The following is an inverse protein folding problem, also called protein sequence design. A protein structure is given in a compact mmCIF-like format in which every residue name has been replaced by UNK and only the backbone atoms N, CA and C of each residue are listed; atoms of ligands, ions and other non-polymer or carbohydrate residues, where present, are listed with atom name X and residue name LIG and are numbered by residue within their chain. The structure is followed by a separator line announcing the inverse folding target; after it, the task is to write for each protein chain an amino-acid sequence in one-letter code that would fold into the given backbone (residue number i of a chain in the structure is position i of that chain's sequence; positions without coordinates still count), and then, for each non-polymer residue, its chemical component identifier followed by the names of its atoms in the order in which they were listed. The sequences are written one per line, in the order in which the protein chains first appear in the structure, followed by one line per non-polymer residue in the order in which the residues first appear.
data_IF_785839423605
#
_entry.id   IF_785839423605
#
_cell.length_a   1.000
_cell.length_b   1.000
_cell.length_c   1.000
_cell.angle_alpha   90.00
_cell.angle_beta   90.00
_cell.angle_gamma   90.00
#
_symmetry.space_group_name_H-M   'P 1'
#
loop_
_entity.id
_entity.type
_entity.pdbx_description
1 polymer ?
#
# COMPACT_ATOMS: atom_id res chain seq x y z
N UNK A 1 -5.86 18.48 -45.18
CA UNK A 1 -5.35 18.61 -43.84
C UNK A 1 -5.45 17.84 -43.17
N UNK A 2 -5.13 16.40 -43.06
CA UNK A 2 -5.96 15.58 -42.03
C UNK A 2 -5.13 16.02 -40.51
N UNK A 3 -5.25 15.42 -39.72
CA UNK A 3 -5.33 16.09 -38.07
C UNK A 3 -4.63 14.87 -37.52
N UNK A 4 -3.23 15.31 -37.53
CA UNK A 4 -2.57 13.83 -36.98
C UNK A 4 -3.06 13.64 -35.43
N UNK A 5 -3.83 12.83 -34.85
CA UNK A 5 -3.82 12.17 -34.11
C UNK A 5 -3.01 11.87 -33.16
N UNK A 6 -3.03 12.40 -31.80
CA UNK A 6 -1.55 12.47 -31.13
C UNK A 6 -1.71 10.47 -30.27
N UNK A 7 -1.96 9.61 -30.69
CA UNK A 7 -2.30 7.80 -30.61
C UNK A 7 -1.07 7.65 -29.73
N UNK A 8 0.20 8.17 -29.93
CA UNK A 8 1.41 7.29 -29.13
C UNK A 8 1.25 7.74 -27.65
N UNK A 9 0.54 9.11 -27.07
CA UNK A 9 0.59 9.21 -25.96
C UNK A 9 -0.63 8.86 -25.21
N UNK A 10 -1.15 8.35 -25.83
CA UNK A 10 -2.20 7.58 -25.09
C UNK A 10 -1.71 5.96 -24.82
N UNK A 11 -1.34 5.34 -25.51
CA UNK A 11 -0.85 4.52 -25.84
C UNK A 11 0.16 3.98 -24.84
N UNK A 12 1.44 4.73 -24.09
CA UNK A 12 2.29 5.12 -23.33
C UNK A 12 1.45 4.96 -22.08
N UNK A 13 0.38 5.74 -21.98
CA UNK A 13 -0.51 6.23 -20.32
C UNK A 13 -1.08 4.65 -20.36
N UNK A 14 -1.53 4.15 -21.00
CA UNK A 14 -2.32 3.10 -20.75
C UNK A 14 -1.40 1.52 -20.44
N UNK A 15 0.06 1.37 -21.19
CA UNK A 15 0.88 0.58 -20.66
C UNK A 15 1.56 1.03 -19.14
N UNK A 16 1.58 2.22 -19.14
CA UNK A 16 1.83 2.76 -18.30
C UNK A 16 1.34 2.29 -16.49
N UNK A 17 -0.05 2.65 -16.74
CA UNK A 17 -1.50 2.31 -15.83
C UNK A 17 -1.17 0.75 -15.96
N UNK A 18 -1.35 -0.07 -16.95
CA UNK A 18 -1.62 -1.38 -16.88
C UNK A 18 -0.13 -2.32 -15.97
N UNK A 19 1.29 -1.49 -16.33
CA UNK A 19 2.26 -1.96 -15.19
C UNK A 19 2.53 -1.71 -13.82
N UNK A 20 1.53 -0.68 -14.04
CA UNK A 20 1.26 0.06 -12.40
C UNK A 20 0.05 -1.38 -11.37
N UNK A 21 -1.25 -1.59 -12.20
CA UNK A 21 -1.69 -2.22 -11.40
C UNK A 21 -1.32 -3.52 -11.94
N UNK A 22 -0.24 -4.43 -12.64
CA UNK A 22 0.28 -5.68 -12.53
C UNK A 22 0.94 -5.60 -10.64
N UNK A 23 1.45 -4.58 -10.68
CA UNK A 23 2.72 -4.08 -9.53
C UNK A 23 1.72 -4.24 -8.82
N UNK A 24 1.35 -3.31 -8.43
CA UNK A 24 0.02 -3.58 -7.16
C UNK A 24 -0.90 -4.98 -6.97
N UNK A 25 -1.19 -5.77 -8.24
CA UNK A 25 -1.52 -6.89 -7.74
C UNK A 25 -0.62 -7.80 -7.22
N UNK A 26 1.06 -7.90 -7.58
CA UNK A 26 2.37 -8.68 -7.28
C UNK A 26 2.27 -8.04 -5.74
N UNK A 27 2.26 -7.14 -5.20
CA UNK A 27 2.85 -6.85 -4.05
C UNK A 27 1.49 -7.09 -3.07
N UNK A 28 0.56 -7.26 -3.66
CA UNK A 28 -0.71 -7.70 -2.80
C UNK A 28 -0.91 -9.26 -2.33
N UNK A 29 -0.78 -10.01 -3.28
CA UNK A 29 0.19 -11.75 -3.26
C UNK A 29 1.02 -12.11 -2.54
N UNK A 30 2.50 -11.12 -2.48
CA UNK A 30 3.05 -10.70 -1.13
C UNK A 30 2.59 -10.87 -0.03
N UNK A 31 1.69 -9.53 0.41
CA UNK A 31 1.08 -9.32 1.39
C UNK A 31 -0.04 -10.51 1.83
N UNK A 32 -0.47 -11.63 1.61
CA UNK A 32 -1.31 -12.42 1.36
C UNK A 32 -0.40 -13.77 1.41
N UNK A 33 0.88 -13.77 0.94
CA UNK A 33 1.42 -14.77 1.46
C UNK A 33 2.14 -14.47 2.81
N UNK A 34 2.22 -13.64 3.47
CA UNK A 34 2.98 -13.06 4.39
C UNK A 34 1.95 -13.11 5.72
N UNK A 35 0.42 -13.08 5.32
CA UNK A 35 -0.75 -13.33 6.23
C UNK A 35 -0.49 -15.09 6.54
N UNK A 36 -0.65 -16.02 5.38
CA UNK A 36 -0.28 -17.07 5.85
C UNK A 36 1.21 -17.53 7.09
N UNK A 37 2.26 -16.88 6.24
CA UNK A 37 3.04 -17.26 7.00
C UNK A 37 3.11 -17.04 8.34
N UNK A 38 2.94 -15.95 8.96
CA UNK A 38 2.38 -15.49 10.16
C UNK A 38 1.33 -16.13 10.43
N UNK A 39 0.29 -16.76 9.99
CA UNK A 39 -0.73 -17.97 10.74
C UNK A 39 0.26 -18.87 10.90
N UNK A 40 1.25 -19.51 9.95
CA UNK A 40 1.56 -20.57 10.45
C UNK A 40 2.61 -20.61 11.10
N UNK A 41 3.35 -19.50 11.42
CA UNK A 41 4.30 -18.83 12.58
C UNK A 41 3.39 -18.89 14.21
N UNK A 42 2.61 -18.26 14.21
CA UNK A 42 1.32 -18.62 15.53
C UNK A 42 0.96 -19.74 15.52
N UNK A 43 0.51 -20.17 14.92
CA UNK A 43 0.36 -21.82 14.77
C UNK A 43 1.43 -22.73 15.31
N UNK A 44 2.55 -22.81 14.52
CA UNK A 44 3.49 -23.45 15.54
C UNK A 44 3.97 -23.12 16.53
N UNK A 45 3.81 -21.81 17.16
CA UNK A 45 4.05 -21.57 18.69
C UNK A 45 3.69 -21.74 19.44
N UNK A 46 1.83 -21.66 19.28
CA UNK A 46 1.11 -22.16 20.62
C UNK A 46 1.08 -23.77 20.18
N UNK A 47 1.27 -24.51 19.32
CA UNK A 47 1.88 -26.12 19.05
C UNK A 47 2.83 -26.23 20.07
N UNK A 48 4.38 -25.74 19.70
CA UNK A 48 5.40 -25.54 20.61
C UNK A 48 5.43 -25.02 22.05
N UNK A 49 4.45 -24.32 22.27
CA UNK A 49 4.12 -24.04 23.82
C UNK A 49 3.49 -25.12 24.57
N UNK A 50 1.84 -25.65 24.10
CA UNK A 50 1.57 -26.45 24.20
C UNK A 50 2.05 -28.11 24.51
N UNK A 51 2.75 -28.27 23.81
CA UNK A 51 2.91 -29.75 23.68
C UNK A 51 4.52 -29.67 24.33
N UNK A 52 5.60 -28.80 24.11
CA UNK A 52 6.79 -29.39 24.75
C UNK A 52 7.14 -28.30 25.59
N UNK A 53 5.73 -27.27 25.98
CA UNK A 53 6.52 -25.98 27.05
C UNK A 53 7.56 -25.71 26.47
N UNK A 54 8.02 -25.31 25.34
CA UNK A 54 9.15 -24.32 24.84
C UNK A 54 8.49 -23.38 23.75
N UNK A 55 7.97 -22.61 23.66
CA UNK A 55 7.94 -21.23 23.35
C UNK A 55 8.51 -21.04 22.13
N UNK A 56 8.51 -20.70 20.60
CA UNK A 56 9.17 -19.67 20.17
C UNK A 56 9.48 -18.44 20.21
N UNK A 57 10.96 -17.94 20.49
CA UNK A 57 11.64 -16.73 20.66
C UNK A 57 10.97 -15.88 19.85
N UNK A 58 10.65 -14.50 19.92
CA UNK A 58 10.91 -13.53 18.81
C UNK A 58 9.44 -13.81 17.87
N UNK A 59 8.21 -14.36 18.05
CA UNK A 59 7.14 -14.44 17.50
C UNK A 59 6.29 -13.57 17.85
N UNK A 60 5.83 -12.69 18.94
CA UNK A 60 5.11 -10.99 19.34
C UNK A 60 5.70 -9.93 18.48
N UNK A 61 7.36 -9.80 18.03
CA UNK A 61 7.95 -8.99 17.53
C UNK A 61 8.00 -9.47 16.11
N UNK A 62 7.56 -10.91 15.40
CA UNK A 62 7.78 -10.70 13.94
C UNK A 62 5.65 -10.46 13.53
N UNK A 63 5.36 -11.08 14.34
CA UNK A 63 4.01 -10.23 14.51
C UNK A 63 3.67 -9.21 14.33
N UNK A 64 4.36 -8.61 15.22
CA UNK A 64 3.87 -6.96 15.17
C UNK A 64 4.41 -5.61 14.05
N UNK A 65 5.66 -7.06 13.40
CA UNK A 65 6.33 -5.93 12.10
C UNK A 65 5.69 -6.32 11.30
N UNK A 66 5.36 -7.78 11.05
CA UNK A 66 4.47 -8.31 9.83
C UNK A 66 3.11 -7.51 9.16
N UNK A 67 2.38 -7.41 10.75
CA UNK A 67 0.97 -6.72 10.25
C UNK A 67 1.39 -5.32 9.56
N UNK A 68 2.46 -4.79 10.24
CA UNK A 68 2.66 -3.21 9.34
C UNK A 68 3.18 -4.03 7.86
N UNK A 69 3.86 -4.35 7.91
CA UNK A 69 4.05 -4.91 6.52
C UNK A 69 2.69 -5.22 5.44
N UNK A 70 1.80 -6.34 6.47
CA UNK A 70 0.93 -6.64 5.10
C UNK A 70 0.47 -5.34 5.30
N UNK A 71 -0.55 -4.45 5.96
CA UNK A 71 -1.00 -3.21 5.47
C UNK A 71 -0.63 -2.62 4.51
N UNK A 72 0.66 -2.53 4.63
CA UNK A 72 1.40 -1.22 3.09
C UNK A 72 1.42 -2.18 1.69
N UNK A 73 1.35 -3.42 1.77
CA UNK A 73 1.63 -4.15 0.78
C UNK A 73 0.06 -4.15 -0.03
N UNK A 74 -1.03 -4.49 1.03
CA UNK A 74 -2.70 -4.82 1.15
C UNK A 74 -3.28 -3.64 0.33
N UNK A 75 -3.00 -2.25 0.82
CA UNK A 75 -3.41 -1.31 0.83
C UNK A 75 -3.28 -0.61 -0.78
N UNK A 76 -2.71 -0.39 -1.51
CA UNK A 76 -2.70 0.17 -2.99
C UNK A 76 -3.82 -0.67 -3.89
N UNK A 77 -3.93 -2.08 -3.49
CA UNK A 77 -5.01 -3.06 -3.92
C UNK A 77 -6.39 -2.48 -3.69
N UNK A 78 -6.65 -2.13 -2.22
CA UNK A 78 -8.06 -2.08 -2.03
C UNK A 78 -8.30 -0.65 -2.39
N UNK A 79 -7.80 0.12 -2.68
CA UNK A 79 -7.75 1.72 -3.85
C UNK A 79 -7.96 1.05 -5.17
N UNK A 80 -7.49 0.40 -5.79
CA UNK A 80 -7.45 0.12 -7.00
C UNK A 80 -8.63 -0.62 -7.16
N UNK A 81 -9.28 -1.69 -6.35
CA UNK A 81 -10.34 -2.17 -6.68
C UNK A 81 -12.09 -1.72 -6.13
N UNK A 82 -11.31 -0.30 -5.71
CA UNK A 82 -12.28 0.61 -5.37
C UNK A 82 -13.54 0.22 -4.02
N UNK A 83 -12.62 -0.59 -3.42
CA UNK A 83 -13.12 -0.98 -1.98
C UNK A 83 -12.80 -0.43 -0.67
N UNK A 84 -12.59 1.02 -0.82
CA UNK A 84 -12.17 1.95 0.02
C UNK A 84 -13.86 2.54 0.37
N UNK A 85 -14.33 1.87 1.58
CA UNK A 85 -14.87 2.95 2.33
C UNK A 85 -15.32 4.06 2.46
N UNK A 86 -16.00 4.51 1.27
CA UNK A 86 -16.30 6.22 0.83
C UNK A 86 -17.96 6.05 1.46
N UNK A 87 -17.96 7.43 1.65
CA UNK A 87 -19.53 7.57 2.09
C UNK A 87 -20.02 7.68 0.58
N UNK A 88 -20.54 6.87 -0.09
CA UNK A 88 -20.75 6.82 -1.92
C UNK A 88 -21.96 7.22 -1.61
N UNK A 89 -22.78 7.04 -0.70
CA UNK A 89 -24.49 8.26 -0.68
C UNK A 89 -24.42 9.21 -0.99
N UNK A 90 -23.40 10.24 -0.32
CA UNK A 90 -23.25 11.43 -0.86
C UNK A 90 -22.92 12.03 -1.66
N UNK A 91 -21.72 11.01 -2.43
CA UNK A 91 -20.90 11.42 -3.44
C UNK A 91 -21.75 11.19 -4.87
N UNK A 92 -22.60 10.07 -4.50
CA UNK A 92 -23.56 9.32 -5.55
C UNK A 92 -24.73 10.43 -6.14
N UNK A 93 -25.45 11.08 -4.54
CA UNK A 93 -26.65 12.09 -4.30
C UNK A 93 -25.90 13.12 -5.34
N UNK A 94 -24.11 13.55 -5.08
CA UNK A 94 -24.13 14.73 -5.59
C UNK A 94 -23.72 14.66 -7.38
N UNK A 95 -23.15 13.68 -7.77
CA UNK A 95 -22.88 13.19 -8.94
C UNK A 95 -24.22 13.24 -9.79
N UNK A 96 -25.04 12.82 -9.35
CA UNK A 96 -26.62 12.56 -10.09
C UNK A 96 -27.23 14.42 -9.82
N UNK A 97 -26.53 15.10 -9.65
CA UNK A 97 -27.13 16.87 -9.51
C UNK A 97 -26.37 17.24 -10.06
N UNK A 98 -24.88 17.74 -9.91
CA UNK A 98 -23.72 18.07 -10.58
C UNK A 98 -22.18 17.17 -10.57
N UNK A 99 -22.46 16.57 -11.81
CA UNK A 99 -21.15 15.67 -12.01
C UNK A 99 -20.12 16.24 -12.10
N UNK A 100 -19.63 17.35 -12.56
CA UNK A 100 -18.56 18.29 -12.44
C UNK A 100 -17.96 18.83 -10.56
N UNK A 101 -18.92 18.71 -9.93
CA UNK A 101 -18.62 19.43 -8.38
C UNK A 101 -18.15 17.83 -8.02
N UNK A 102 -18.78 16.74 -8.58
CA UNK A 102 -18.24 15.95 -7.93
C UNK A 102 -16.88 15.31 -8.09
N UNK A 103 -16.52 15.24 -9.45
CA UNK A 103 -15.08 14.97 -10.06
C UNK A 103 -14.54 15.50 -9.42
N UNK A 104 -14.52 17.43 -9.18
CA UNK A 104 -13.40 18.42 -8.65
C UNK A 104 -13.54 17.59 -6.93
N UNK A 105 -14.85 17.53 -6.23
CA UNK A 105 -14.70 17.39 -5.00
C UNK A 105 -13.73 15.96 -4.67
N UNK A 106 -14.12 14.61 -5.91
CA UNK A 106 -12.60 13.55 -5.58
C UNK A 106 -11.63 13.62 -5.68
N UNK A 107 -11.36 14.35 -7.14
CA UNK A 107 -9.67 15.13 -7.26
C UNK A 107 -9.14 16.02 -5.98
N UNK A 108 -10.35 16.60 -5.29
CA UNK A 108 -9.30 17.34 -4.15
C UNK A 108 -9.03 16.30 -3.03
N UNK A 109 -10.04 15.45 -3.15
CA UNK A 109 -9.50 14.44 -1.60
C UNK A 109 -8.65 13.61 -2.37
N UNK A 110 -8.30 13.30 -3.32
CA UNK A 110 -7.39 12.36 -3.76
C UNK A 110 -5.85 13.16 -3.90
N UNK A 111 -5.58 14.38 -4.58
CA UNK A 111 -4.62 15.45 -4.30
C UNK A 111 -4.23 15.48 -2.36
N UNK A 112 -5.41 15.84 -1.99
CA UNK A 112 -5.03 15.76 -0.23
C UNK A 112 -4.43 14.45 0.38
N UNK A 113 -5.33 13.29 -0.30
CA UNK A 113 -4.20 12.08 0.12
C UNK A 113 -3.03 11.90 -0.22
N UNK A 114 -2.69 12.11 -1.55
CA UNK A 114 -0.76 12.29 -1.96
C UNK A 114 -0.20 13.54 -1.47
N UNK A 115 -0.36 14.66 -0.90
CA UNK A 115 -0.15 15.93 -0.08
C UNK A 115 0.18 14.53 1.23
N UNK A 116 -0.83 13.71 1.86
CA UNK A 116 -0.56 13.35 3.41
C UNK A 116 0.62 12.01 2.87
N UNK A 117 0.35 11.34 2.20
CA UNK A 117 1.45 10.34 1.69
C UNK A 117 2.78 10.40 1.53
N UNK A 118 2.98 11.82 0.77
CA UNK A 118 3.84 12.05 0.30
C UNK A 118 4.60 12.72 1.80
N UNK A 119 4.06 13.56 2.49
CA UNK A 119 4.06 13.91 3.87
C UNK A 119 5.25 12.96 4.98
N UNK A 120 4.09 11.60 5.02
CA UNK A 120 4.53 10.52 5.38
C UNK A 120 5.84 9.33 4.58
N UNK A 121 5.77 9.76 3.03
CA UNK A 121 7.14 8.86 2.52
C UNK A 121 8.35 10.14 2.81
N UNK A 122 8.40 11.12 3.29
CA UNK A 122 8.94 12.11 3.21
C UNK A 122 9.81 11.94 4.61
N UNK A 123 8.62 11.59 6.22
CA UNK A 123 9.14 11.22 7.16
C UNK A 123 9.94 10.16 7.61
N UNK A 124 9.32 8.98 6.61
CA UNK A 124 9.76 8.20 6.50
C UNK A 124 11.06 7.31 6.19
N UNK A 125 11.47 8.10 4.87
CA UNK A 125 12.84 7.75 4.79
C UNK A 125 14.40 7.75 5.39
N UNK A 126 14.04 9.02 6.16
CA UNK A 126 15.20 8.50 6.75
C UNK A 126 15.50 7.87 8.22
N UNK A 127 13.80 7.44 8.68
CA UNK A 127 13.77 6.49 9.58
C UNK A 127 14.49 5.17 8.88
N UNK A 128 14.39 4.49 7.47
CA UNK A 128 14.45 3.57 6.55
C UNK A 128 16.57 3.84 6.51
N UNK A 129 16.82 4.95 5.87
CA UNK A 129 18.58 5.00 6.15
C UNK A 129 19.25 4.81 7.26
N UNK A 130 18.84 5.16 8.36
CA UNK A 130 19.28 5.09 9.71
C UNK A 130 19.09 3.92 10.05
N UNK A 131 18.11 2.88 10.01
CA UNK A 131 17.88 1.34 10.29
C UNK A 131 18.30 0.64 9.15
N UNK A 132 18.91 1.33 7.79
CA UNK A 132 19.60 -0.04 7.36
C UNK A 132 21.04 0.77 7.95
N UNK A 133 21.93 1.78 8.03
CA UNK A 133 23.36 2.03 8.19
C UNK A 133 23.64 1.62 9.80
N UNK A 134 22.38 1.71 10.73
CA UNK A 134 22.65 1.46 12.39
C UNK A 134 22.04 0.12 12.45
N UNK A 135 21.91 -1.04 11.38
CA UNK A 135 21.75 -2.41 11.94
C UNK A 135 20.39 -2.59 13.11
N UNK A 136 19.50 -1.38 13.14
CA UNK A 136 18.26 -1.25 14.27
C UNK A 136 17.55 -2.83 13.80
N UNK A 137 17.25 -3.41 15.09
CA UNK A 137 16.46 -4.73 15.73
C UNK A 137 15.78 -4.45 16.51
N UNK A 138 14.75 -5.08 16.23
CA UNK A 138 13.63 -5.41 17.32
C UNK A 138 13.47 -6.80 18.03
N UNK A 139 13.51 -6.63 19.89
CA UNK A 139 13.73 -7.96 20.29
C UNK A 139 15.00 -7.76 21.65
N UNK A 140 15.55 -8.59 22.27
CA UNK A 140 15.82 -9.07 22.95
C UNK A 140 17.33 -9.47 22.95
N UNK A 141 18.48 -8.52 22.88
CA UNK A 141 19.68 -9.35 23.00
C UNK A 141 20.02 -10.65 24.00
N UNK A 142 20.37 -11.41 22.90
CA UNK A 142 20.41 -12.61 23.32
C UNK A 142 19.72 -13.94 23.54
N UNK A 143 18.03 -13.63 23.18
CA UNK A 143 17.26 -14.18 22.90
C UNK A 143 16.39 -14.25 21.35
N UNK A 144 16.24 -13.17 21.17
CA UNK A 144 15.69 -12.87 19.73
C UNK A 144 16.28 -11.51 19.29
N UNK A 145 16.80 -11.36 17.57
CA UNK A 145 16.68 -10.10 17.25
C UNK A 145 16.15 -10.13 15.83
N UNK A 146 15.42 -9.43 15.47
CA UNK A 146 14.43 -9.35 14.15
C UNK A 146 14.81 -7.86 13.43
N UNK A 147 15.32 -7.60 12.34
CA UNK A 147 16.22 -6.24 11.83
C UNK A 147 14.61 -5.82 11.26
N UNK A 148 14.69 -4.33 11.74
CA UNK A 148 13.68 -3.05 11.62
C UNK A 148 13.28 -3.20 9.83
N UNK A 149 15.03 -2.72 9.22
CA UNK A 149 15.06 -2.10 7.87
C UNK A 149 14.06 -3.10 6.68
N UNK A 150 13.12 -3.44 6.84
CA UNK A 150 12.71 -4.43 5.61
C UNK A 150 11.16 -4.33 6.07
N UNK A 151 10.77 -3.53 6.89
CA UNK A 151 9.41 -3.50 7.26
C UNK A 151 9.70 -1.86 6.58
N UNK A 152 10.43 -1.09 7.40
CA UNK A 152 10.58 0.18 6.59
C UNK A 152 10.77 0.17 5.24
N UNK A 153 11.60 -0.55 4.75
CA UNK A 153 11.07 -0.28 3.00
C UNK A 153 10.11 -0.68 2.35
N UNK A 154 9.22 -2.02 3.31
CA UNK A 154 7.74 -1.99 2.83
C UNK A 154 6.90 -1.15 2.95
N UNK A 155 7.18 -0.02 3.96
CA UNK A 155 6.44 1.25 4.09
C UNK A 155 6.92 2.23 3.15
N UNK A 156 7.95 2.02 3.01
CA UNK A 156 8.10 3.25 1.80
C UNK A 156 7.79 2.80 0.71
N UNK A 157 8.00 1.59 0.47
CA UNK A 157 7.34 0.81 -1.44
C UNK A 157 5.79 0.84 -1.17
N UNK A 158 5.15 0.78 -0.50
CA UNK A 158 3.79 0.26 0.09
C UNK A 158 3.29 2.52 -0.29
N UNK A 159 3.74 3.02 0.43
CA UNK A 159 2.88 4.48 0.26
C UNK A 159 3.70 5.21 -1.14
N UNK A 160 4.40 5.04 -1.27
CA UNK A 160 4.88 5.07 -3.06
C UNK A 160 4.06 4.61 -3.85
N UNK A 161 3.06 3.22 -3.65
CA UNK A 161 2.69 2.90 -4.92
C UNK A 161 1.15 3.02 -4.49
N UNK A 162 0.82 3.23 -2.96
CA UNK A 162 -0.43 4.55 -3.14
C UNK A 162 -0.14 5.18 -3.18
N UNK A 163 0.38 6.29 -3.39
CA UNK A 163 0.73 7.44 -4.02
C UNK A 163 0.65 7.49 -5.79
N UNK A 164 0.90 7.02 -6.19
CA UNK A 164 0.76 6.35 -8.01
C UNK A 164 -0.42 5.86 -8.16
N UNK A 165 -1.30 5.13 -7.41
CA UNK A 165 -2.88 4.43 -7.60
C UNK A 165 -3.49 5.60 -7.12
N UNK A 166 -3.20 6.30 -6.39
CA UNK A 166 -4.06 7.92 -6.20
C UNK A 166 -4.04 8.86 -7.42
N UNK A 167 -2.75 8.57 -8.12
CA UNK A 167 -2.49 9.90 -9.39
C UNK A 167 -3.12 9.25 -10.64
N UNK A 168 -3.17 7.71 -10.78
CA UNK A 168 -3.53 6.77 -11.78
C UNK A 168 -4.93 6.91 -11.35
N UNK A 169 -5.88 7.16 -10.53
CA UNK A 169 -7.08 7.52 -10.36
C UNK A 169 -7.36 9.03 -10.67
N UNK A 170 -6.84 9.51 -10.52
CA UNK A 170 -7.27 10.99 -10.64
C UNK A 170 -7.14 11.08 -11.93
N UNK A 171 -5.80 10.60 -13.17
CA UNK A 171 -6.06 10.45 -14.46
C UNK A 171 -7.01 9.40 -15.19
N UNK A 172 -7.78 8.38 -14.31
CA UNK A 172 -8.87 7.59 -15.09
C UNK A 172 -10.28 8.53 -14.74
N UNK A 173 -9.97 9.43 -13.86
CA UNK A 173 -11.41 10.15 -13.44
C UNK A 173 -11.60 11.04 -14.67
N UNK A 174 -10.09 12.04 -14.65
CA UNK A 174 -10.12 12.65 -15.78
C UNK A 174 -10.83 12.45 -17.57
N UNK A 175 -9.76 11.40 -17.62
CA UNK A 175 -10.06 10.66 -18.88
C UNK A 175 -11.63 10.17 -19.19
N UNK A 176 -12.52 9.75 -18.48
CA UNK A 176 -14.13 9.39 -18.34
C UNK A 176 -14.80 10.25 -18.32
N UNK A 177 -14.39 11.58 -17.98
CA UNK A 177 -15.43 12.59 -17.83
C UNK A 177 -15.70 13.31 -19.45
N UNK A 178 -17.42 13.24 -19.30
CA UNK A 178 -17.82 13.79 -21.22
C UNK A 178 -17.18 15.19 -20.88
#
# INVERSE_FOLDING_TARGET
MSPSHNTSGRGLASLALRGLDGATVAINVLGTLLIVAIMLLIGADVLARNLFNAPISGVPEMVALSIVAIVFLQVPQTLRADRFTRSTAVLDAIRRRAPRVALVMETVFDIAAILLLGALLYASWPLFTQSWEKDTFVGAIGNFTAPVWPVKLIICVGTAMLMAQFAARIVRLWSAAP
#
